data_IF_445575449306
#
_entry.id   IF_445575449306
#
_cell.length_a   1.000
_cell.length_b   1.000
_cell.length_c   1.000
_cell.angle_alpha   90.00
_cell.angle_beta   90.00
_cell.angle_gamma   90.00
#
_symmetry.space_group_name_H-M   'P 1'
#
loop_
_entity.id
_entity.type
_entity.pdbx_description
1 polymer ?
#
# COMPACT_ATOMS: atom_id res chain seq x y z
N UNK A 1 -32.72 -13.34 -3.81
CA UNK A 1 -31.42 -14.37 -4.04
C UNK A 1 -29.95 -14.26 -3.74
N UNK A 2 -29.49 -14.15 -2.68
CA UNK A 2 -27.98 -13.67 -2.14
C UNK A 2 -26.64 -15.13 -2.75
N UNK A 3 -25.91 -14.41 -3.59
CA UNK A 3 -24.89 -15.45 -3.41
C UNK A 3 -23.50 -14.83 -2.19
N UNK A 4 -23.31 -16.18 -1.63
CA UNK A 4 -22.40 -15.85 -0.71
C UNK A 4 -21.11 -15.61 -1.53
N UNK A 5 -20.59 -15.05 -1.46
CA UNK A 5 -19.13 -14.96 -2.07
C UNK A 5 -18.17 -15.27 -1.53
N UNK A 6 -17.22 -16.19 -1.91
CA UNK A 6 -15.92 -16.81 -1.80
C UNK A 6 -15.07 -16.15 -1.04
N UNK A 7 -14.41 -15.70 -0.47
CA UNK A 7 -12.92 -14.57 -0.38
C UNK A 7 -12.09 -16.06 -0.46
N UNK A 8 -11.03 -15.43 -1.31
CA UNK A 8 -9.90 -16.85 -1.56
C UNK A 8 -8.33 -15.95 -1.72
N UNK A 9 -7.54 -17.35 -0.73
CA UNK A 9 -6.41 -16.52 -0.24
C UNK A 9 -4.99 -16.66 -1.14
N UNK A 10 -4.39 -16.33 -1.53
CA UNK A 10 -3.53 -16.56 -2.40
C UNK A 10 -1.95 -15.89 -2.11
N UNK A 11 -0.85 -16.26 -1.48
CA UNK A 11 0.41 -15.67 -0.83
C UNK A 11 1.02 -16.40 -2.18
N UNK A 12 2.25 -15.49 -2.45
CA UNK A 12 3.18 -15.97 -3.37
C UNK A 12 4.37 -15.08 -2.80
N UNK A 13 5.35 -15.47 -2.98
CA UNK A 13 6.87 -14.65 -2.01
C UNK A 13 7.93 -14.67 -3.70
N UNK A 14 8.17 -13.67 -4.15
CA UNK A 14 9.04 -13.75 -5.50
C UNK A 14 10.59 -13.17 -5.07
N UNK A 15 11.90 -13.54 -5.06
CA UNK A 15 12.63 -13.03 -4.77
C UNK A 15 13.35 -12.21 -6.33
N UNK A 16 13.89 -11.10 -6.21
CA UNK A 16 14.71 -10.54 -7.54
C UNK A 16 16.03 -10.22 -7.06
N UNK A 17 17.05 -10.57 -7.61
CA UNK A 17 18.61 -9.89 -7.85
C UNK A 17 18.69 -8.55 -8.15
N UNK A 18 19.60 -7.66 -7.15
CA UNK A 18 20.35 -6.53 -7.70
C UNK A 18 21.36 -6.97 -8.90
N UNK A 19 21.50 -6.00 -9.75
CA UNK A 19 22.58 -5.51 -10.79
C UNK A 19 22.45 -4.13 -11.13
N UNK A 20 23.41 -3.49 -10.77
CA UNK A 20 24.18 -2.23 -10.73
C UNK A 20 24.88 -1.61 -12.33
N UNK A 21 24.77 -0.41 -12.69
CA UNK A 21 25.63 -0.04 -13.91
C UNK A 21 25.59 2.10 -13.88
N UNK A 22 26.22 2.60 -13.85
CA UNK A 22 26.53 3.89 -14.07
C UNK A 22 28.27 4.21 -14.30
N UNK A 23 28.66 5.55 -14.93
CA UNK A 23 27.69 6.72 -15.39
C UNK A 23 28.33 7.05 -17.17
N UNK A 24 28.21 8.11 -17.71
CA UNK A 24 29.14 9.29 -18.18
C UNK A 24 27.90 10.53 -18.29
N UNK A 25 28.41 11.77 -18.21
CA UNK A 25 27.62 12.99 -18.41
C UNK A 25 28.14 13.77 -19.58
N UNK A 26 27.39 14.48 -20.13
CA UNK A 26 27.69 15.20 -20.87
C UNK A 26 26.77 16.75 -20.69
N UNK A 27 27.58 17.97 -20.01
CA UNK A 27 27.03 19.27 -20.00
C UNK A 27 27.17 19.98 -21.15
N UNK A 28 25.95 20.37 -21.59
CA UNK A 28 25.97 21.47 -22.84
C UNK A 28 25.78 23.16 -22.26
N UNK A 29 25.54 23.98 -21.71
CA UNK A 29 25.53 25.05 -21.27
C UNK A 29 24.86 26.05 -22.93
N UNK A 30 23.72 26.49 -22.36
CA UNK A 30 23.03 27.29 -23.15
C UNK A 30 22.49 28.29 -22.71
N UNK A 31 23.21 29.31 -22.61
CA UNK A 31 22.59 30.74 -21.97
C UNK A 31 21.45 31.42 -22.66
N UNK A 32 20.25 31.13 -22.29
CA UNK A 32 19.10 31.77 -22.97
C UNK A 32 18.11 32.77 -21.66
N UNK A 33 18.61 34.10 -21.71
CA UNK A 33 17.50 34.76 -20.65
C UNK A 33 16.13 34.78 -21.27
N UNK A 34 14.83 34.29 -20.69
CA UNK A 34 14.38 35.05 -19.82
C UNK A 34 12.37 33.50 -19.48
N UNK A 35 11.84 33.58 -18.57
CA UNK A 35 11.13 33.59 -17.91
C UNK A 35 10.82 31.88 -17.50
N UNK A 36 11.76 31.76 -16.35
CA UNK A 36 11.56 30.29 -16.49
C UNK A 36 12.02 29.63 -14.64
N UNK A 37 11.79 31.10 -13.72
CA UNK A 37 11.96 30.74 -12.24
C UNK A 37 11.07 29.53 -11.49
N UNK A 38 9.87 30.07 -12.25
CA UNK A 38 9.06 28.57 -10.98
C UNK A 38 9.21 27.44 -11.36
N UNK A 39 9.63 26.92 -12.63
CA UNK A 39 9.26 25.24 -12.49
C UNK A 39 10.76 24.57 -12.30
N UNK A 40 12.05 25.37 -12.07
CA UNK A 40 13.19 24.74 -10.93
C UNK A 40 13.01 24.76 -9.99
N UNK A 41 12.12 26.05 -9.22
CA UNK A 41 11.68 26.15 -7.80
C UNK A 41 10.66 25.35 -7.33
N UNK A 42 10.07 24.87 -8.24
CA UNK A 42 9.01 23.95 -8.21
C UNK A 42 9.49 22.85 -8.26
N UNK A 43 10.27 22.63 -9.02
CA UNK A 43 11.12 20.60 -9.10
C UNK A 43 12.26 20.45 -7.92
N UNK A 44 12.56 21.93 -7.24
CA UNK A 44 14.01 21.83 -5.77
C UNK A 44 13.13 21.88 -4.56
N UNK A 45 11.40 22.48 -4.78
CA UNK A 45 10.40 22.04 -3.47
C UNK A 45 10.21 20.85 -3.58
N UNK A 46 9.94 19.89 -4.64
CA UNK A 46 9.66 18.79 -4.48
C UNK A 46 10.55 17.92 -4.26
N UNK A 47 11.89 17.87 -4.26
CA UNK A 47 12.90 17.81 -3.81
C UNK A 47 13.53 17.50 -2.36
N UNK A 48 12.59 18.94 -1.76
CA UNK A 48 12.96 19.10 -0.03
C UNK A 48 11.73 18.40 0.91
N UNK A 49 10.65 17.80 0.14
CA UNK A 49 9.74 17.25 0.87
C UNK A 49 10.38 15.77 1.35
N UNK A 50 10.33 16.56 2.61
CA UNK A 50 10.54 14.53 3.56
C UNK A 50 9.68 13.44 2.95
N UNK A 51 10.37 12.22 2.68
CA UNK A 51 9.22 11.00 2.13
C UNK A 51 7.80 10.95 3.67
N UNK A 52 7.17 10.41 3.44
CA UNK A 52 5.98 10.59 3.87
C UNK A 52 6.09 9.03 4.78
N UNK A 53 5.75 9.12 6.22
CA UNK A 53 6.12 7.97 7.21
C UNK A 53 4.45 7.72 7.72
N UNK A 54 4.80 6.21 7.89
CA UNK A 54 3.02 5.84 8.37
C UNK A 54 2.52 6.48 9.49
N UNK A 55 1.61 7.03 9.94
CA UNK A 55 0.76 7.22 10.91
C UNK A 55 0.76 6.41 12.10
N UNK A 56 1.39 6.62 13.18
CA UNK A 56 1.28 5.78 14.43
C UNK A 56 -0.24 6.05 15.10
N UNK A 57 -0.49 4.78 15.22
CA UNK A 57 -2.16 4.88 16.49
C UNK A 57 -1.63 3.85 17.60
N UNK A 58 -2.64 4.56 18.20
CA UNK A 58 -3.11 3.41 19.70
C UNK A 58 -3.12 2.25 19.31
N UNK A 59 -2.70 1.52 20.13
CA UNK A 59 -3.57 -0.24 20.20
C UNK A 59 -5.38 0.40 20.54
N UNK A 60 -5.78 -0.37 19.35
CA UNK A 60 -7.37 -0.62 19.44
C UNK A 60 -8.33 1.10 18.66
N UNK A 61 -6.96 2.31 18.31
CA UNK A 61 -8.17 3.47 17.81
C UNK A 61 -7.87 2.72 16.51
N UNK A 62 -9.53 3.50 16.07
CA UNK A 62 -10.66 3.24 15.04
C UNK A 62 -9.55 4.11 14.04
N UNK A 63 -9.33 3.90 12.86
CA UNK A 63 -9.08 4.65 11.87
C UNK A 63 -10.62 4.63 10.98
N UNK A 64 -11.15 5.82 10.76
CA UNK A 64 -11.61 5.69 9.46
C UNK A 64 -11.15 5.69 7.93
N UNK A 65 -10.94 4.97 6.97
CA UNK A 65 -10.46 4.89 6.22
C UNK A 65 -10.71 5.55 4.76
N UNK A 66 -12.65 5.21 5.30
CA UNK A 66 -14.05 5.80 3.77
C UNK A 66 -14.96 5.20 4.39
N UNK A 67 -16.20 6.20 4.39
CA UNK A 67 -17.53 5.99 5.02
C UNK A 67 -17.44 4.63 5.10
N UNK A 68 -18.36 3.87 6.30
CA UNK A 68 -18.61 2.90 6.93
C UNK A 68 -17.53 1.68 6.79
N UNK A 69 -15.89 2.19 6.74
CA UNK A 69 -15.00 1.54 6.59
C UNK A 69 -13.67 1.99 7.34
N UNK A 70 -13.88 1.17 8.71
CA UNK A 70 -12.87 1.39 9.81
C UNK A 70 -11.85 0.31 10.11
N UNK A 71 -10.89 0.76 10.48
CA UNK A 71 -9.61 -0.17 10.79
C UNK A 71 -9.06 0.12 11.99
N UNK A 72 -9.05 -0.92 12.83
CA UNK A 72 -7.20 -0.73 14.34
C UNK A 72 -6.44 -1.80 13.98
N UNK A 73 -5.75 -1.23 14.79
CA UNK A 73 -4.56 -2.61 15.13
C UNK A 73 -4.59 -2.72 16.36
N UNK A 74 -3.65 -3.77 16.65
CA UNK A 74 -3.52 -4.93 18.03
C UNK A 74 -2.63 -5.53 17.60
N UNK A 75 -1.67 -5.47 19.39
CA UNK A 75 -0.43 -6.01 18.61
C UNK A 75 -0.64 -7.21 18.11
N UNK A 76 -1.63 -8.32 18.24
CA UNK A 76 -1.91 -9.14 17.37
C UNK A 76 -2.02 -9.52 16.14
N UNK A 77 -2.96 -8.51 15.61
CA UNK A 77 -3.01 -7.93 13.89
C UNK A 77 -3.98 -6.88 13.77
N UNK A 78 -4.31 -7.14 12.50
CA UNK A 78 -5.23 -6.23 11.83
C UNK A 78 -6.63 -5.87 12.10
N UNK A 79 -7.43 -5.15 12.33
CA UNK A 79 -8.91 -5.70 12.69
C UNK A 79 -9.82 -4.22 11.69
N UNK A 80 -10.49 -4.77 10.95
CA UNK A 80 -12.12 -3.60 10.10
C UNK A 80 -13.41 -4.65 10.64
N UNK A 81 -13.93 -3.14 10.04
CA UNK A 81 -15.05 -3.41 9.49
C UNK A 81 -15.34 -2.88 8.52
N UNK A 82 -16.45 -3.49 7.61
CA UNK A 82 -17.08 -3.45 6.30
C UNK A 82 -18.25 -2.76 6.29
N UNK A 83 -18.54 -2.01 5.34
CA UNK A 83 -19.65 -0.99 5.48
C UNK A 83 -21.10 -2.06 5.43
N UNK A 84 -21.01 -3.17 4.52
CA UNK A 84 -22.48 -4.15 4.63
C UNK A 84 -22.30 -4.64 5.45
N UNK A 85 -21.21 -4.88 6.69
CA UNK A 85 -21.17 -5.53 7.50
C UNK A 85 -20.42 -5.16 8.95
N UNK A 86 -21.06 -3.97 9.67
CA UNK A 86 -20.99 -3.17 10.69
C UNK A 86 -21.01 -3.50 12.09
N UNK A 87 -21.99 -4.80 11.96
CA UNK A 87 -21.80 -5.20 13.18
C UNK A 87 -20.70 -6.54 13.23
N UNK A 88 -20.28 -6.74 12.14
CA UNK A 88 -18.94 -7.98 12.13
C UNK A 88 -17.42 -7.80 12.11
N UNK A 89 -17.03 -7.12 12.83
CA UNK A 89 -15.56 -7.38 12.92
C UNK A 89 -14.96 -8.74 12.33
N UNK A 90 -13.87 -8.12 11.41
CA UNK A 90 -13.36 -8.94 10.97
C UNK A 90 -11.64 -8.56 11.60
N UNK A 91 -10.80 -9.67 11.20
CA UNK A 91 -9.36 -10.07 12.10
C UNK A 91 -8.73 -10.67 11.05
N UNK A 92 -7.22 -10.55 11.12
CA UNK A 92 -5.87 -10.63 11.06
C UNK A 92 -5.20 -10.67 11.45
N UNK A 93 -4.67 -11.77 11.82
CA UNK A 93 -3.67 -12.49 12.60
C UNK A 93 -2.24 -12.18 11.98
N UNK A 94 -1.26 -11.61 12.74
CA UNK A 94 0.46 -11.77 12.48
C UNK A 94 0.64 -12.75 13.31
N UNK A 95 -0.21 -13.07 14.68
CA UNK A 95 0.92 -14.30 15.84
C UNK A 95 0.34 -15.46 15.48
N UNK A 96 -0.71 -15.85 14.84
CA UNK A 96 -1.08 -17.32 14.56
C UNK A 96 -0.34 -17.97 14.12
N UNK A 97 0.94 -17.54 13.64
CA UNK A 97 2.45 -18.12 12.83
C UNK A 97 2.16 -18.23 11.10
N UNK A 98 0.79 -17.65 10.36
CA UNK A 98 0.63 -18.01 9.09
C UNK A 98 1.05 -16.63 8.09
N UNK A 99 2.18 -15.90 9.41
CA UNK A 99 3.12 -14.96 8.62
C UNK A 99 4.15 -14.51 9.26
N UNK A 100 5.28 -15.05 8.53
CA UNK A 100 6.95 -14.58 8.86
C UNK A 100 7.30 -13.79 8.81
N UNK A 101 7.09 -12.53 9.68
CA UNK A 101 7.59 -11.13 9.85
C UNK A 101 9.35 -11.26 9.54
N UNK A 102 9.82 -12.02 9.73
CA UNK A 102 11.54 -12.25 9.42
C UNK A 102 11.65 -12.07 7.79
N UNK A 103 10.57 -12.29 7.17
CA UNK A 103 10.79 -12.08 5.39
C UNK A 103 9.82 -10.55 5.28
N UNK A 104 10.30 -9.97 4.56
CA UNK A 104 9.66 -8.94 3.31
C UNK A 104 8.45 -9.26 2.67
N UNK A 105 7.24 -8.69 3.45
CA UNK A 105 5.67 -9.43 2.97
C UNK A 105 4.72 -8.20 2.63
N UNK A 106 3.54 -8.06 1.80
CA UNK A 106 2.99 -7.90 1.95
C UNK A 106 1.31 -8.34 1.58
N UNK A 107 -0.15 -8.15 2.36
CA UNK A 107 -0.95 -8.78 1.78
C UNK A 107 -1.87 -7.63 1.19
N UNK A 108 -3.07 -8.29 0.21
CA UNK A 108 -3.85 -7.52 -0.16
C UNK A 108 -5.40 -8.02 0.39
N UNK A 109 -6.25 -7.07 0.64
CA UNK A 109 -7.52 -7.85 0.77
C UNK A 109 -8.40 -6.60 -0.22
N UNK A 110 -9.78 -7.31 -1.32
CA UNK A 110 -10.81 -6.37 -1.35
C UNK A 110 -11.98 -6.35 -1.21
N UNK A 111 -12.59 -5.52 -0.68
CA UNK A 111 -14.20 -5.71 -0.44
C UNK A 111 -14.83 -4.67 -1.24
N UNK A 112 -16.17 -4.87 -1.61
CA UNK A 112 -16.70 -3.67 -2.57
C UNK A 112 -17.85 -3.44 -2.31
N UNK A 113 -18.13 -2.28 -2.64
CA UNK A 113 -19.62 -1.78 -1.67
C UNK A 113 -20.08 -0.52 -2.31
N UNK A 114 -21.13 -0.17 -2.68
CA UNK A 114 -21.72 0.80 -3.79
C UNK A 114 -20.93 1.54 -4.82
N UNK A 115 -19.63 0.67 -5.68
CA UNK A 115 -19.50 0.91 -6.78
C UNK A 115 -17.99 1.54 -6.48
N UNK A 116 -17.64 1.38 -4.79
CA UNK A 116 -16.00 1.31 -4.51
C UNK A 116 -15.02 0.19 -3.56
N UNK A 117 -14.22 0.08 -4.28
CA UNK A 117 -13.47 -0.99 -3.85
C UNK A 117 -12.78 -0.06 -2.40
N UNK A 118 -12.63 -1.00 -1.51
CA UNK A 118 -12.15 -0.70 -0.26
C UNK A 118 -11.10 -1.69 -0.21
N UNK A 119 -9.58 -1.41 -0.33
CA UNK A 119 -8.17 -1.73 -0.33
C UNK A 119 -7.70 -2.16 1.16
N UNK A 120 -7.26 -2.91 1.27
CA UNK A 120 -6.14 -3.30 2.76
C UNK A 120 -5.17 -4.17 2.48
N UNK A 121 -4.32 -3.97 3.39
CA UNK A 121 -3.63 -5.10 3.80
C UNK A 121 -2.53 -5.13 5.10
N UNK A 122 -1.52 -5.96 5.06
CA UNK A 122 -0.73 -6.07 6.44
C UNK A 122 0.79 -6.05 5.66
N UNK A 123 1.94 -5.02 6.11
CA UNK A 123 3.01 -4.94 5.59
C UNK A 123 4.27 -5.28 6.41
N UNK A 124 5.53 -6.07 6.37
CA UNK A 124 6.13 -6.17 7.04
C UNK A 124 7.41 -6.67 6.88
N UNK A 125 8.49 -6.97 7.72
CA UNK A 125 9.94 -7.38 7.67
C UNK A 125 10.47 -6.60 6.84
N UNK A 126 9.91 -5.60 5.95
CA UNK A 126 11.24 -5.17 5.12
C UNK A 126 11.80 -3.90 5.72
N UNK A 127 13.02 -3.79 4.76
CA UNK A 127 14.45 -3.20 5.22
C UNK A 127 13.95 -1.90 5.45
N UNK A 128 14.34 -0.77 6.06
CA UNK A 128 14.11 0.42 6.40
C UNK A 128 13.18 0.87 6.71
N UNK A 129 12.39 2.50 6.82
CA UNK A 129 10.84 2.87 7.38
C UNK A 129 10.06 2.81 5.74
N UNK A 130 9.00 2.03 6.28
CA UNK A 130 7.95 1.69 5.18
C UNK A 130 7.27 3.57 4.70
N UNK A 131 7.36 4.14 3.21
CA UNK A 131 6.26 5.39 3.30
C UNK A 131 5.62 5.20 1.87
N UNK A 132 5.48 4.96 1.26
CA UNK A 132 4.75 4.70 0.08
C UNK A 132 4.02 3.27 -0.33
N UNK A 133 2.65 3.25 -0.29
CA UNK A 133 2.05 2.29 -1.17
C UNK A 133 1.81 2.45 -2.48
N UNK A 134 1.61 1.62 -3.51
CA UNK A 134 1.16 2.20 -4.87
C UNK A 134 0.71 0.04 -4.69
N UNK A 135 -0.66 0.42 -5.30
CA UNK A 135 -1.47 -0.68 -6.01
C UNK A 135 -1.74 -0.79 -7.35
N UNK A 136 -1.21 -1.47 -8.19
CA UNK A 136 -1.17 -1.50 -9.86
C UNK A 136 -2.62 -2.17 -9.92
N UNK A 137 -3.28 -1.45 -11.04
CA UNK A 137 -4.73 -1.88 -11.06
C UNK A 137 -4.40 -2.00 -13.04
N UNK A 138 -5.78 -2.47 -13.72
CA UNK A 138 -5.69 -2.00 -15.00
C UNK A 138 -5.96 -0.36 -15.44
N UNK A 139 -6.88 0.21 -14.33
CA UNK A 139 -7.22 1.52 -14.34
C UNK A 139 -5.89 2.49 -14.26
N UNK A 140 -4.79 1.41 -13.50
CA UNK A 140 -4.11 2.69 -13.06
C UNK A 140 -3.41 2.55 -12.09
N UNK A 141 -2.39 3.17 -11.19
CA UNK A 141 -1.84 3.05 -10.33
C UNK A 141 -2.57 3.79 -8.84
N UNK A 142 -2.96 3.13 -7.66
CA UNK A 142 -3.75 3.52 -6.73
C UNK A 142 -2.90 4.04 -5.28
N UNK A 143 -3.04 5.00 -4.89
CA UNK A 143 -2.01 5.06 -3.60
C UNK A 143 -3.21 5.18 -2.43
N UNK A 144 -2.00 4.22 -1.34
CA UNK A 144 -2.54 4.10 0.02
C UNK A 144 -2.22 5.32 0.91
N UNK A 145 -2.84 4.43 1.82
CA UNK A 145 -2.18 5.16 3.22
C UNK A 145 -1.05 4.20 3.86
N UNK A 146 -0.31 4.52 4.78
CA UNK A 146 0.00 3.16 6.37
C UNK A 146 -0.45 3.73 7.42
N UNK A 147 -0.26 2.70 7.94
CA UNK A 147 -0.70 2.75 9.74
C UNK A 147 0.22 2.08 10.09
N UNK A 148 0.79 2.52 11.26
CA UNK A 148 1.81 1.15 12.27
C UNK A 148 1.55 1.38 13.77
N UNK A 149 1.17 0.29 14.75
CA UNK A 149 1.78 0.67 16.35
C UNK A 149 2.90 1.61 16.42
N UNK A 150 2.37 2.46 17.34
CA UNK A 150 3.63 2.74 18.22
C UNK A 150 4.53 1.93 19.16
N UNK A 151 6.13 2.07 18.89
CA UNK A 151 7.07 1.18 19.29
C UNK A 151 7.72 0.41 17.85
N UNK A 152 8.13 -0.65 18.01
CA UNK A 152 8.80 -1.60 17.00
C UNK A 152 7.64 -2.66 16.78
N UNK A 153 6.74 -3.02 16.31
CA UNK A 153 5.46 -4.30 16.35
C UNK A 153 6.34 -4.91 14.98
N UNK A 154 6.84 -4.56 14.20
CA UNK A 154 8.04 -5.25 13.16
C UNK A 154 6.68 -5.34 11.84
N UNK A 155 5.82 -4.77 11.96
CA UNK A 155 4.04 -4.87 10.69
C UNK A 155 3.64 -3.73 10.67
N UNK A 156 3.27 -3.49 9.89
CA UNK A 156 2.12 -2.27 9.46
C UNK A 156 0.89 -2.74 9.01
N UNK A 157 0.04 -1.55 8.58
CA UNK A 157 -1.32 -2.01 7.57
C UNK A 157 -1.52 -0.44 6.87
N UNK A 158 -1.71 -0.81 5.31
CA UNK A 158 -2.10 -0.21 4.22
C UNK A 158 -3.64 -0.19 4.06
N UNK A 159 -3.83 0.89 3.77
CA UNK A 159 -5.48 1.02 3.06
C UNK A 159 -5.41 2.33 1.82
N UNK A 160 -5.99 1.65 1.17
CA UNK A 160 -6.89 2.38 0.07
C UNK A 160 -7.95 2.37 -0.56
N UNK A 161 -8.58 3.26 -1.30
CA UNK A 161 -9.78 3.30 -1.83
C UNK A 161 -9.94 3.57 -3.75
N UNK A 162 -10.63 2.96 -4.38
CA UNK A 162 -10.61 3.42 -6.04
C UNK A 162 -12.32 2.60 -6.84
N UNK A 163 -12.86 3.36 -7.04
CA UNK A 163 -13.81 3.17 -8.14
C UNK A 163 -13.40 1.75 -8.62
N UNK A 164 -14.56 0.96 -8.68
CA UNK A 164 -15.01 -0.43 -9.55
C UNK A 164 -15.20 -0.20 -10.97
N UNK A 165 -14.52 -0.77 -11.32
CA UNK A 165 -14.34 -0.58 -13.01
C UNK A 165 -15.40 -0.97 -13.78
N UNK A 166 -16.23 -0.33 -14.89
CA UNK A 166 -17.06 -1.18 -15.20
C UNK A 166 -16.86 -2.64 -15.65
N UNK A 167 -17.64 -3.46 -15.60
CA UNK A 167 -17.60 -4.94 -16.34
C UNK A 167 -16.67 -5.51 -14.97
N UNK A 168 -16.42 -4.94 -14.42
CA UNK A 168 -15.57 -6.41 -13.72
C UNK A 168 -16.79 -6.74 -12.35
N UNK A 169 -16.32 -8.09 -12.04
CA UNK A 169 -17.16 -9.00 -11.50
C UNK A 169 -15.88 -9.53 -10.31
N UNK A 170 -14.84 -9.08 -9.66
CA UNK A 170 -13.73 -9.12 -9.18
C UNK A 170 -13.11 -8.62 -8.92
N UNK A 171 -11.53 -9.79 -8.65
CA UNK A 171 -10.49 -8.90 -8.23
C UNK A 171 -9.47 -8.63 -9.15
N UNK A 172 -10.01 -9.03 -10.34
CA UNK A 172 -9.19 -9.31 -11.64
C UNK A 172 -8.76 -7.90 -12.07
N UNK A 173 -8.80 -7.03 -11.83
CA UNK A 173 -8.43 -5.48 -12.01
C UNK A 173 -7.00 -5.12 -11.18
N UNK A 174 -6.82 -6.15 -10.05
CA UNK A 174 -5.66 -5.64 -9.44
C UNK A 174 -4.39 -6.57 -9.71
N UNK A 175 -3.66 -6.14 -9.95
CA UNK A 175 -2.17 -6.76 -10.38
C UNK A 175 -0.92 -6.61 -8.95
N UNK A 176 -1.40 -5.92 -7.92
CA UNK A 176 -0.65 -6.27 -6.81
C UNK A 176 -0.05 -4.98 -6.29
N UNK A 177 0.59 -5.06 -5.20
CA UNK A 177 1.10 -3.73 -3.95
C UNK A 177 2.34 -3.99 -4.13
N UNK A 178 2.93 -2.40 -4.08
CA UNK A 178 4.23 -2.59 -3.45
C UNK A 178 4.62 -1.26 -2.25
N UNK A 179 5.13 -1.79 -1.72
CA UNK A 179 5.31 -0.56 -0.24
C UNK A 179 7.01 -0.48 -0.55
N UNK A 180 7.09 1.03 -0.33
CA UNK A 180 8.55 1.62 -0.83
C UNK A 180 8.99 1.87 0.58
N UNK A 181 10.02 2.06 0.85
CA UNK A 181 10.96 2.29 1.69
C UNK A 181 10.84 4.47 1.62
N UNK A 182 11.54 5.13 2.69
CA UNK A 182 11.76 6.55 2.53
C UNK A 182 12.88 6.81 1.85
N UNK A 183 13.41 5.87 1.06
CA UNK A 183 14.91 5.76 0.08
C UNK A 183 14.37 5.51 -1.44
N UNK A 184 12.83 5.11 -1.22
CA UNK A 184 12.06 4.85 -2.66
C UNK A 184 12.91 3.32 -3.00
N UNK A 185 13.51 2.42 -1.91
CA UNK A 185 13.47 1.15 -1.99
C UNK A 185 12.66 0.16 -1.81
N UNK A 186 12.32 -0.75 -2.55
CA UNK A 186 11.07 -1.96 -2.27
C UNK A 186 10.87 -2.35 -1.24
N UNK A 187 10.06 -2.23 0.16
CA UNK A 187 10.25 -2.22 1.29
C UNK A 187 9.10 -3.88 1.47
N UNK A 188 8.38 -3.77 0.82
CA UNK A 188 7.68 -5.33 0.07
C UNK A 188 6.88 -5.10 -0.66
N UNK A 189 6.86 -6.90 -1.57
CA UNK A 189 5.59 -6.32 -2.90
C UNK A 189 4.90 -7.96 -2.38
N UNK A 190 3.57 -7.71 -3.06
CA UNK A 190 2.83 -8.90 -3.68
C UNK A 190 2.64 -8.26 -4.91
N UNK A 191 3.04 -9.67 -6.03
CA UNK A 191 2.70 -9.48 -7.55
C UNK A 191 0.99 -10.84 -7.78
N UNK A 192 0.37 -10.25 -8.57
CA UNK A 192 -0.35 -11.22 -8.87
C UNK A 192 -0.05 -11.42 -10.57
N UNK A 193 -0.02 -12.81 -10.96
CA UNK A 193 0.04 -13.14 -12.16
C UNK A 193 -0.84 -12.38 -13.43
N UNK A 194 -0.51 -12.09 -14.44
CA UNK A 194 -1.23 -11.54 -15.42
C UNK A 194 -2.60 -12.69 -16.14
N UNK A 195 -3.48 -12.69 -15.69
CA UNK A 195 -4.61 -13.43 -16.32
C UNK A 195 -4.10 -13.09 -17.90
#
# INVERSE_FOLDING_TARGET
MSMARMHTYVTVAALTTLLAGAPTLSYAVSRGETAHGTSVAAEVAAAARKAPTPKIVKPGEHVVAAPGFELWLTAEGKHWVEPDLPDFPQFRSVVDGNIDLSRPGVSLQASGHEGVYYLSGIYYGGKGTASRVQVRTSEGTVHGKLIELAGKPGWGVWYATTPLPPGDNGEDFLHGVTVYDTKGRVYSQLRFPGV
#
